data_IF_617714415686
#
_entry.id   IF_617714415686
#
_cell.length_a   1.000
_cell.length_b   1.000
_cell.length_c   1.000
_cell.angle_alpha   90.00
_cell.angle_beta   90.00
_cell.angle_gamma   90.00
#
_symmetry.space_group_name_H-M   'P 1'
#
loop_
_entity.id
_entity.type
_entity.pdbx_description
1 polymer ?
#
# COMPACT_ATOMS: atom_id res chain seq x y z
N UNK A 1 14.53 64.40 -28.53
CA UNK A 1 13.41 64.18 -27.80
C UNK A 1 11.98 63.54 -28.64
N UNK A 2 12.09 62.27 -28.26
CA UNK A 2 11.25 61.12 -29.14
C UNK A 2 9.95 61.54 -28.58
N UNK A 3 8.97 62.12 -29.15
CA UNK A 3 7.55 62.30 -29.14
C UNK A 3 6.70 60.89 -28.89
N UNK A 4 7.06 60.54 -27.63
CA UNK A 4 6.27 59.34 -27.43
C UNK A 4 4.38 59.62 -27.68
N UNK A 5 4.18 59.10 -29.19
CA UNK A 5 2.67 59.14 -29.40
C UNK A 5 2.07 58.99 -28.17
N UNK A 6 0.76 59.02 -27.63
CA UNK A 6 -0.43 59.01 -26.50
C UNK A 6 -0.69 57.47 -26.62
N UNK A 7 -1.12 56.85 -28.11
CA UNK A 7 -0.88 55.45 -28.13
C UNK A 7 -0.26 54.51 -28.07
N UNK A 8 0.96 54.76 -27.69
CA UNK A 8 1.93 53.53 -27.47
C UNK A 8 1.68 52.84 -25.81
N UNK A 9 1.86 54.31 -24.92
CA UNK A 9 1.97 54.29 -23.83
C UNK A 9 0.82 52.81 -23.40
N UNK A 10 -0.72 53.23 -24.32
CA UNK A 10 -1.92 52.47 -23.65
C UNK A 10 -2.02 50.82 -24.06
N UNK A 11 -0.89 50.34 -25.39
CA UNK A 11 -0.45 49.07 -25.65
C UNK A 11 -0.03 48.68 -24.75
N UNK A 12 1.61 49.68 -24.49
CA UNK A 12 1.85 48.90 -23.54
C UNK A 12 1.89 48.71 -22.32
N UNK A 13 0.59 49.31 -21.36
CA UNK A 13 -0.33 49.27 -20.21
C UNK A 13 -0.56 48.08 -20.59
N UNK A 14 -1.63 47.38 -21.09
CA UNK A 14 -2.68 46.72 -22.19
C UNK A 14 -1.32 45.24 -21.97
N UNK A 15 -0.73 45.25 -22.60
CA UNK A 15 -0.03 44.08 -22.79
C UNK A 15 1.52 43.78 -21.19
N UNK A 16 1.63 45.26 -20.33
CA UNK A 16 2.04 44.87 -19.24
C UNK A 16 1.18 43.75 -18.34
N UNK A 17 -0.38 44.21 -18.64
CA UNK A 17 -1.59 43.71 -18.04
C UNK A 17 -1.57 42.30 -18.28
N UNK A 18 -1.94 42.17 -19.83
CA UNK A 18 -2.43 40.92 -20.04
C UNK A 18 -1.01 39.60 -19.39
N UNK A 19 0.28 39.93 -19.87
CA UNK A 19 1.26 39.49 -19.14
C UNK A 19 1.20 39.05 -17.57
N UNK A 20 0.89 39.87 -16.93
CA UNK A 20 0.76 39.71 -15.72
C UNK A 20 -0.58 39.00 -15.40
N UNK A 21 -1.42 39.00 -15.50
CA UNK A 21 -2.67 38.35 -15.43
C UNK A 21 -2.16 36.72 -15.91
N UNK A 22 -1.32 36.42 -17.09
CA UNK A 22 -1.49 35.48 -17.46
C UNK A 22 0.15 34.88 -16.64
N UNK A 23 0.90 35.55 -15.98
CA UNK A 23 1.50 35.19 -14.88
C UNK A 23 0.99 34.90 -13.71
N UNK A 24 -0.13 35.55 -13.10
CA UNK A 24 -0.42 34.83 -12.42
C UNK A 24 -1.53 33.46 -12.40
N UNK A 25 -2.55 33.70 -13.56
CA UNK A 25 -3.07 32.26 -13.94
C UNK A 25 -2.26 31.10 -13.97
N UNK A 26 -0.90 31.44 -14.63
CA UNK A 26 -0.02 30.26 -14.61
C UNK A 26 0.51 30.27 -13.35
N UNK A 27 0.83 30.76 -12.38
CA UNK A 27 1.32 30.74 -10.96
C UNK A 27 0.25 29.85 -10.28
N UNK A 28 -0.87 30.24 -9.85
CA UNK A 28 -2.10 29.64 -9.66
C UNK A 28 -2.41 28.26 -10.23
N UNK A 29 -2.26 27.99 -11.31
CA UNK A 29 -2.59 26.65 -11.86
C UNK A 29 -1.73 25.95 -11.61
N UNK A 30 -0.44 26.42 -11.26
CA UNK A 30 1.06 25.47 -11.10
C UNK A 30 0.89 25.21 -9.53
N UNK A 31 0.64 25.65 -8.95
CA UNK A 31 0.19 25.87 -7.52
C UNK A 31 -0.97 24.58 -7.18
N UNK A 32 -2.05 24.97 -7.62
CA UNK A 32 -2.98 23.82 -7.29
C UNK A 32 -2.49 22.62 -7.99
N UNK A 33 -1.88 22.63 -9.01
CA UNK A 33 -1.54 20.86 -9.41
C UNK A 33 -0.39 20.69 -8.62
N UNK A 34 0.36 21.43 -8.22
CA UNK A 34 1.44 21.44 -6.90
C UNK A 34 0.73 20.58 -5.82
N UNK A 35 -0.09 21.18 -5.35
CA UNK A 35 -1.31 21.08 -3.99
C UNK A 35 -1.79 19.16 -4.27
N UNK A 36 -2.18 19.21 -5.83
CA UNK A 36 -2.73 17.83 -5.73
C UNK A 36 -2.05 16.78 -6.20
N UNK A 37 -0.92 17.21 -6.63
CA UNK A 37 0.10 15.92 -6.20
C UNK A 37 0.92 15.30 -5.27
N UNK A 38 1.19 16.92 -4.31
CA UNK A 38 1.73 16.46 -3.06
C UNK A 38 0.36 15.82 -2.31
N UNK A 39 -0.63 16.03 -2.02
CA UNK A 39 -1.76 14.94 -1.59
C UNK A 39 -2.17 13.99 -2.13
N UNK A 40 -1.18 13.77 -3.25
CA UNK A 40 -1.40 12.35 -4.06
C UNK A 40 -0.58 10.81 -3.22
N UNK A 41 0.64 12.35 -3.30
CA UNK A 41 1.98 11.59 -2.60
C UNK A 41 1.95 11.26 -1.34
N UNK A 42 1.90 11.88 -0.65
CA UNK A 42 0.95 11.88 1.04
C UNK A 42 0.18 10.80 1.04
N UNK A 43 -0.84 10.76 0.60
CA UNK A 43 -1.81 9.63 0.52
C UNK A 43 -1.14 8.38 0.03
N UNK A 44 -0.33 8.10 -1.02
CA UNK A 44 0.38 6.86 -1.36
C UNK A 44 1.61 6.73 -0.55
N UNK A 45 1.81 7.70 0.17
CA UNK A 45 3.42 7.16 1.38
C UNK A 45 2.54 6.87 2.78
N UNK A 46 0.88 7.67 3.30
CA UNK A 46 0.51 6.76 4.23
C UNK A 46 0.70 4.76 4.07
N UNK A 47 -0.23 4.79 2.99
CA UNK A 47 -0.44 3.13 2.66
C UNK A 47 0.88 2.51 2.45
N UNK A 48 2.35 3.08 2.14
CA UNK A 48 3.32 2.13 2.14
C UNK A 48 4.31 2.15 3.24
N UNK A 49 3.89 3.02 4.30
CA UNK A 49 3.84 2.89 5.28
C UNK A 49 3.63 1.77 5.85
N UNK A 50 2.29 1.65 5.84
CA UNK A 50 2.01 0.14 6.25
C UNK A 50 1.91 -0.95 5.77
N UNK A 51 2.12 -0.89 4.63
CA UNK A 51 2.66 -1.97 3.89
C UNK A 51 3.75 -2.28 4.25
N UNK A 52 5.08 -1.46 4.56
CA UNK A 52 6.30 -2.42 5.02
C UNK A 52 6.26 -3.02 6.41
N UNK A 53 5.38 -2.41 7.16
CA UNK A 53 4.69 -3.53 8.29
C UNK A 53 3.87 -4.56 8.35
N UNK A 54 3.59 -4.87 6.94
CA UNK A 54 2.65 -6.10 7.17
C UNK A 54 3.47 -7.40 7.44
N UNK A 55 4.41 -7.53 6.79
CA UNK A 55 4.93 -9.00 7.36
C UNK A 55 5.12 -9.17 8.76
N UNK A 56 5.15 -7.70 9.45
CA UNK A 56 5.03 -8.30 10.85
C UNK A 56 3.63 -8.98 10.86
N UNK A 57 2.84 -8.33 11.14
CA UNK A 57 1.16 -8.31 11.40
C UNK A 57 0.77 -9.59 10.42
N UNK A 58 1.22 -9.66 8.99
CA UNK A 58 1.53 -11.42 8.67
C UNK A 58 1.66 -12.76 9.34
N UNK A 59 2.51 -12.12 10.42
CA UNK A 59 2.80 -13.78 11.56
C UNK A 59 2.05 -13.60 12.60
N UNK A 60 1.35 -12.63 12.83
CA UNK A 60 0.42 -12.75 14.38
C UNK A 60 -0.93 -13.01 13.21
N UNK A 61 -2.06 -12.84 12.40
CA UNK A 61 -2.58 -13.04 11.85
C UNK A 61 -3.35 -14.70 12.44
N UNK A 62 -4.37 -14.80 12.27
CA UNK A 62 -4.85 -16.02 11.85
C UNK A 62 -5.40 -16.54 10.51
N UNK A 63 -4.41 -17.35 9.61
CA UNK A 63 -5.58 -17.42 8.76
C UNK A 63 -6.02 -19.08 8.45
N UNK A 64 -6.29 -19.23 9.46
CA UNK A 64 -7.51 -20.18 9.93
C UNK A 64 -8.84 -19.26 9.44
N UNK A 65 -8.97 -18.36 9.89
CA UNK A 65 -10.01 -17.28 9.25
C UNK A 65 -10.32 -17.09 7.99
N UNK A 66 -10.68 -17.25 7.07
CA UNK A 66 -11.01 -16.56 5.66
C UNK A 66 -10.53 -15.55 5.35
N UNK A 67 -11.16 -14.30 5.96
CA UNK A 67 -10.80 -13.26 6.26
C UNK A 67 -11.16 -12.00 7.24
N UNK A 68 -10.33 -11.01 7.22
CA UNK A 68 -10.56 -9.92 8.60
C UNK A 68 -10.08 -9.17 8.51
N UNK A 69 -10.75 -7.89 8.94
CA UNK A 69 -10.18 -6.43 8.56
C UNK A 69 -9.49 -6.09 10.38
N UNK A 70 -8.25 -5.32 9.52
CA UNK A 70 -7.33 -4.69 10.96
C UNK A 70 -7.58 -3.18 10.69
N UNK A 71 -7.03 -2.45 11.67
CA UNK A 71 -7.14 -0.86 11.32
C UNK A 71 -5.77 -0.84 11.99
N UNK A 72 -4.82 -0.23 11.02
CA UNK A 72 -3.50 -0.05 11.29
C UNK A 72 -3.00 1.83 11.33
N UNK A 73 -4.34 2.59 11.39
CA UNK A 73 -3.87 3.80 12.85
C UNK A 73 -3.98 4.47 11.06
N UNK A 74 -4.00 5.91 11.80
CA UNK A 74 -4.08 7.21 10.75
C UNK A 74 -4.88 6.76 9.32
N UNK A 75 -5.83 6.08 9.99
CA UNK A 75 -7.44 6.16 9.20
C UNK A 75 -6.98 4.93 8.13
N UNK A 76 -5.85 4.06 7.90
CA UNK A 76 -5.68 3.11 7.20
C UNK A 76 -6.35 2.10 7.77
N UNK A 77 -6.93 1.22 6.63
CA UNK A 77 -7.38 0.02 6.97
C UNK A 77 -7.39 -1.27 6.02
N UNK A 78 -6.70 -2.22 6.71
CA UNK A 78 -6.62 -3.41 6.07
C UNK A 78 -7.59 -4.37 5.97
N UNK A 79 -8.02 -4.28 5.29
CA UNK A 79 -8.65 -5.92 4.42
C UNK A 79 -8.07 -7.12 4.15
N UNK A 80 -8.23 -8.19 4.43
CA UNK A 80 -7.38 -9.46 4.29
C UNK A 80 -8.15 -10.61 3.91
N UNK A 81 -8.03 -11.46 3.09
CA UNK A 81 -8.58 -12.77 2.82
C UNK A 81 -7.30 -13.49 2.14
N UNK A 82 -7.58 -14.28 3.28
CA UNK A 82 -6.79 -15.94 3.54
C UNK A 82 -7.25 -17.07 2.12
N UNK A 83 -6.47 -17.69 1.60
CA UNK A 83 -7.26 -19.03 1.05
C UNK A 83 -5.87 -20.09 0.91
N UNK A 84 -6.16 -21.27 1.03
CA UNK A 84 -5.45 -22.13 1.50
C UNK A 84 -4.70 -23.00 -0.02
N UNK A 85 -3.97 -22.26 -0.36
CA UNK A 85 -3.27 -23.25 -2.12
C UNK A 85 -2.94 -24.38 -2.06
N UNK A 86 -1.64 -25.34 -1.03
CA UNK A 86 -1.59 -26.50 -0.55
C UNK A 86 -1.44 -26.69 0.55
N UNK A 87 -1.17 -28.22 1.26
CA UNK A 87 -1.06 -28.53 2.50
C UNK A 87 -0.25 -30.02 2.54
N UNK A 88 1.25 -29.78 2.75
CA UNK A 88 2.25 -30.74 2.84
C UNK A 88 2.58 -31.28 3.70
N UNK A 89 2.87 -32.73 4.12
CA UNK A 89 3.41 -33.45 5.75
C UNK A 89 4.65 -33.79 4.96
N UNK A 90 5.80 -33.51 5.14
CA UNK A 90 6.92 -33.93 4.77
C UNK A 90 7.36 -35.14 4.96
N UNK A 91 8.08 -36.49 4.19
CA UNK A 91 7.66 -37.59 4.77
C UNK A 91 9.55 -37.65 3.79
N UNK A 92 10.47 -38.03 4.63
CA UNK A 92 11.77 -39.07 4.30
C UNK A 92 11.75 -39.77 4.39
N UNK A 93 12.13 -40.73 2.76
CA UNK A 93 12.64 -41.95 2.47
C UNK A 93 13.47 -42.32 3.03
N UNK A 94 13.60 -42.85 3.93
CA UNK A 94 14.75 -43.96 4.83
C UNK A 94 13.84 -45.25 4.52
N UNK A 95 14.66 -46.32 4.87
CA UNK A 95 14.53 -47.97 5.16
C UNK A 95 13.10 -48.07 5.90
N UNK A 96 12.81 -47.21 6.77
CA UNK A 96 11.59 -46.98 7.65
C UNK A 96 11.04 -45.51 6.89
N UNK A 97 9.63 -45.19 7.08
CA UNK A 97 8.90 -43.86 6.36
C UNK A 97 8.83 -43.32 8.05
N UNK A 98 9.26 -42.09 7.98
CA UNK A 98 9.58 -41.46 8.97
C UNK A 98 8.72 -40.01 8.28
N UNK A 99 7.84 -39.84 9.02
CA UNK A 99 6.56 -38.72 8.64
C UNK A 99 7.54 -37.19 9.81
N UNK A 100 7.13 -35.94 8.77
CA UNK A 100 7.48 -34.75 9.72
C UNK A 100 7.01 -34.74 10.70
N UNK A 101 7.25 -33.92 11.89
CA UNK A 101 6.37 -33.71 13.21
C UNK A 101 5.80 -32.25 12.66
N UNK A 102 5.92 -31.89 11.56
CA UNK A 102 5.27 -30.82 11.25
C UNK A 102 4.29 -30.47 9.73
N UNK A 103 3.34 -30.21 9.83
CA UNK A 103 2.55 -29.97 8.54
C UNK A 103 3.05 -28.23 8.09
N UNK A 104 2.97 -28.70 6.74
CA UNK A 104 3.52 -27.35 6.20
C UNK A 104 2.28 -26.80 5.44
N UNK A 105 2.00 -25.56 5.47
CA UNK A 105 0.52 -24.96 4.83
C UNK A 105 1.27 -23.72 3.53
N UNK A 106 0.37 -23.92 2.59
CA UNK A 106 0.97 -22.42 1.58
C UNK A 106 -0.66 -21.70 1.30
N UNK A 107 -0.54 -20.46 2.10
CA UNK A 107 -2.01 -19.51 2.02
C UNK A 107 -1.34 -18.64 1.17
N UNK A 108 -2.65 -18.47 -0.15
CA UNK A 108 -2.40 -16.98 -0.70
C UNK A 108 -3.08 -16.04 0.22
N UNK A 109 -2.28 -15.12 0.42
CA UNK A 109 -3.34 -13.66 1.25
C UNK A 109 -3.75 -12.78 -0.08
N UNK A 110 -4.76 -12.09 -0.05
CA UNK A 110 -4.90 -11.07 -0.70
C UNK A 110 -5.16 -9.76 0.65
N UNK A 111 -4.44 -8.96 0.13
CA UNK A 111 -4.10 -7.67 1.36
C UNK A 111 -4.53 -6.43 0.57
N UNK A 112 -5.87 -5.33 1.48
CA UNK A 112 -6.58 -4.59 0.17
C UNK A 112 -6.34 -3.52 1.65
N UNK A 113 -5.41 -2.34 1.25
CA UNK A 113 -5.18 -1.09 1.92
C UNK A 113 -5.88 -0.18 1.70
N UNK A 114 -6.82 0.62 2.60
CA UNK A 114 -7.72 1.55 2.24
C UNK A 114 -7.52 2.67 3.32
N UNK A 115 -7.14 3.85 2.70
CA UNK A 115 -7.12 5.30 2.97
C UNK A 115 -7.70 6.16 2.29
N UNK A 116 -8.60 7.06 2.44
CA UNK A 116 -9.66 8.06 1.54
C UNK A 116 -10.64 7.37 0.76
N UNK A 117 -10.47 7.89 -0.29
CA UNK A 117 -10.46 7.21 -1.77
C UNK A 117 -9.86 6.22 -2.46
N UNK A 118 -8.67 6.01 -2.06
CA UNK A 118 -7.48 5.31 -2.33
C UNK A 118 -7.67 3.51 -2.18
N UNK A 119 -7.69 2.90 -2.78
CA UNK A 119 -7.53 1.14 -2.48
C UNK A 119 -6.32 0.87 -3.13
N UNK A 120 -5.58 0.20 -2.34
CA UNK A 120 -4.58 -0.67 -2.87
C UNK A 120 -4.65 -2.31 -2.73
N UNK A 121 -4.50 -3.17 -3.67
CA UNK A 121 -4.81 -4.29 -3.28
C UNK A 121 -2.98 -5.01 -3.75
N UNK A 122 -2.94 -6.62 -2.62
CA UNK A 122 -1.80 -6.86 -3.23
C UNK A 122 -1.84 -8.28 -3.22
N UNK A 123 -1.19 -9.07 -3.68
CA UNK A 123 -1.06 -10.53 -3.13
C UNK A 123 0.06 -11.36 -3.18
N UNK A 124 0.20 -11.94 -2.35
CA UNK A 124 1.12 -12.61 -1.66
C UNK A 124 1.42 -14.04 -1.23
N UNK A 125 1.98 -14.74 -0.89
CA UNK A 125 2.13 -16.25 -0.68
C UNK A 125 2.76 -16.32 0.64
N UNK A 126 1.90 -16.74 1.35
CA UNK A 126 2.46 -16.97 3.29
C UNK A 126 2.50 -18.43 3.05
N UNK A 127 4.06 -18.93 3.68
CA UNK A 127 3.85 -19.74 4.21
C UNK A 127 4.03 -20.33 5.92
N UNK A 128 3.32 -21.25 6.09
CA UNK A 128 3.27 -21.36 8.03
C UNK A 128 3.98 -22.87 7.91
N UNK A 129 4.23 -23.19 9.28
CA UNK A 129 4.45 -24.76 9.53
C UNK A 129 3.42 -24.68 10.94
N UNK A 130 2.72 -25.86 11.28
CA UNK A 130 2.10 -26.11 12.05
C UNK A 130 3.14 -27.74 13.03
N UNK A 131 3.46 -27.87 13.99
CA UNK A 131 4.12 -28.46 15.14
C UNK A 131 2.01 -29.59 14.97
N UNK A 132 2.44 -31.13 14.97
CA UNK A 132 1.33 -32.01 14.78
C UNK A 132 1.36 -32.69 16.33
N UNK A 133 2.65 -32.71 17.33
CA UNK A 133 2.73 -33.36 18.49
C UNK A 133 2.81 -32.28 18.95
N UNK A 134 2.45 -32.64 20.18
CA UNK A 134 2.28 -31.65 21.94
C UNK A 134 3.55 -32.55 22.62
N UNK A 135 4.60 -32.08 23.46
CA UNK A 135 5.69 -32.63 23.54
C UNK A 135 5.11 -33.65 24.84
N UNK A 136 3.53 -33.37 25.28
CA UNK A 136 3.11 -33.59 26.57
C UNK A 136 2.38 -34.98 26.31
N UNK A 137 2.37 -35.36 25.58
CA UNK A 137 1.63 -36.87 24.88
C UNK A 137 3.21 -38.55 24.85
N UNK A 138 4.17 -37.64 25.08
CA UNK A 138 5.55 -38.50 24.63
C UNK A 138 6.04 -38.74 26.42
N UNK A 139 4.69 -38.84 27.28
CA UNK A 139 4.86 -39.89 28.48
C UNK A 139 5.89 -40.90 28.29
N UNK A 140 6.83 -41.23 28.46
CA UNK A 140 7.73 -42.88 28.95
C UNK A 140 7.61 -42.72 30.58
#
# INVERSE_FOLDING_TARGET
MKKFKKGSITIDVLIAGMVLTAGIAASMYLFNLGFQYLEKANTINAIALKVSQTPALLRTLDFSKESGTEDLGEGVTLEWTSKLIAKSKPERLAEVKISSMYELYLYEVTLKFKYKDLIKTYKINVFRSKAVVSPEEIGI
#
